data_IF_754814141966
#
_entry.id   IF_754814141966
#
_cell.length_a   1.000
_cell.length_b   1.000
_cell.length_c   1.000
_cell.angle_alpha   90.00
_cell.angle_beta   90.00
_cell.angle_gamma   90.00
#
_symmetry.space_group_name_H-M   'P 1'
#
loop_
_entity.id
_entity.type
_entity.pdbx_description
1 polymer ?
#
# COMPACT_ATOMS: atom_id res chain seq x y z
N UNK A 1 38.58 51.20 31.10
CA UNK A 1 38.95 50.52 29.62
C UNK A 1 38.34 49.32 29.09
N UNK A 2 37.08 49.51 28.31
CA UNK A 2 36.23 48.60 27.64
C UNK A 2 36.41 48.63 26.56
N UNK A 3 37.48 47.61 25.99
CA UNK A 3 37.28 47.63 24.28
C UNK A 3 36.21 47.81 23.46
N UNK A 4 35.91 48.71 22.69
CA UNK A 4 35.19 48.88 21.93
C UNK A 4 35.33 47.29 20.60
N UNK A 5 36.52 47.09 20.51
CA UNK A 5 36.34 45.88 19.46
C UNK A 5 35.59 44.49 19.79
N UNK A 6 34.97 44.41 21.18
CA UNK A 6 34.28 43.26 21.70
C UNK A 6 33.05 42.90 21.23
N UNK A 7 32.08 44.38 21.12
CA UNK A 7 30.66 44.68 20.61
C UNK A 7 30.71 44.17 18.80
N UNK A 8 31.64 44.49 17.97
CA UNK A 8 31.68 43.99 16.62
C UNK A 8 31.56 42.80 16.58
N UNK A 9 32.35 41.83 17.38
CA UNK A 9 32.52 40.49 17.03
C UNK A 9 31.43 39.63 17.50
N UNK A 10 30.55 40.25 18.65
CA UNK A 10 29.31 39.50 18.72
C UNK A 10 28.35 39.56 17.82
N UNK A 11 28.11 40.33 16.95
CA UNK A 11 27.85 40.83 16.02
C UNK A 11 27.27 39.90 14.60
N UNK A 12 28.60 39.92 14.66
CA UNK A 12 28.73 38.69 13.18
C UNK A 12 29.02 37.27 13.51
N UNK A 13 28.98 36.91 14.93
CA UNK A 13 28.84 35.18 15.49
C UNK A 13 27.48 35.25 15.31
N UNK A 14 26.55 35.76 15.55
CA UNK A 14 24.97 35.80 16.08
C UNK A 14 24.58 35.52 14.70
N UNK A 15 25.15 36.84 13.68
CA UNK A 15 24.79 36.19 11.93
C UNK A 15 25.09 35.16 10.97
N UNK A 16 26.35 34.65 11.52
CA UNK A 16 26.82 33.26 11.29
C UNK A 16 25.79 31.94 11.88
N UNK A 17 25.90 32.08 12.90
CA UNK A 17 24.95 30.79 13.51
C UNK A 17 23.81 31.18 13.16
N UNK A 18 22.78 32.44 13.08
CA UNK A 18 21.27 31.91 12.04
C UNK A 18 21.45 31.41 10.85
N UNK A 19 22.47 31.90 9.94
CA UNK A 19 22.86 31.54 8.55
C UNK A 19 22.80 30.05 8.21
N UNK A 20 24.14 29.62 9.60
CA UNK A 20 24.06 27.78 9.82
C UNK A 20 22.52 27.24 10.13
N UNK A 21 22.01 27.70 10.99
CA UNK A 21 20.62 27.15 11.66
C UNK A 21 19.67 27.00 9.93
N UNK A 22 19.83 28.03 9.36
CA UNK A 22 18.75 28.40 7.98
C UNK A 22 19.27 27.12 7.05
N UNK A 23 20.75 27.18 7.05
CA UNK A 23 21.29 26.18 5.48
C UNK A 23 20.93 24.65 6.75
N UNK A 24 20.48 24.44 7.72
CA UNK A 24 20.67 23.00 8.34
C UNK A 24 18.94 22.67 7.81
N UNK A 25 17.88 23.86 8.15
CA UNK A 25 17.04 23.63 8.52
C UNK A 25 16.27 23.34 6.75
N UNK A 26 16.91 24.52 6.01
CA UNK A 26 16.41 23.81 4.62
C UNK A 26 17.26 22.40 3.87
N UNK A 27 17.91 21.63 4.20
CA UNK A 27 19.00 20.50 3.81
C UNK A 27 17.90 19.81 4.54
N UNK A 28 17.35 19.60 5.57
CA UNK A 28 16.57 18.67 6.39
C UNK A 28 15.04 18.87 6.07
N UNK A 29 14.64 19.59 5.69
CA UNK A 29 13.23 19.82 4.63
C UNK A 29 13.43 19.21 3.30
N UNK A 30 14.85 19.72 2.38
CA UNK A 30 14.81 18.75 1.33
C UNK A 30 15.23 17.30 1.42
N UNK A 31 15.47 16.87 2.25
CA UNK A 31 15.61 15.40 2.34
C UNK A 31 14.70 14.74 3.04
N UNK A 32 14.05 15.42 3.35
CA UNK A 32 12.70 14.85 4.15
C UNK A 32 11.89 15.06 3.23
N UNK A 33 11.48 15.60 2.36
CA UNK A 33 10.74 15.65 0.62
C UNK A 33 11.00 14.68 -0.41
N UNK A 34 12.72 14.27 -0.18
CA UNK A 34 13.07 12.95 -0.78
C UNK A 34 12.56 11.56 -0.55
N UNK A 35 12.04 11.77 0.76
CA UNK A 35 11.32 10.26 1.89
C UNK A 35 9.67 10.21 1.11
N UNK A 36 9.77 11.26 0.37
CA UNK A 36 7.74 10.84 0.22
C UNK A 36 8.40 9.97 -1.45
N UNK A 37 7.65 8.80 -0.68
CA UNK A 37 7.73 7.58 -1.88
C UNK A 37 6.11 7.51 -2.21
N UNK A 38 5.32 7.46 -3.78
CA UNK A 38 4.22 7.34 -3.47
C UNK A 38 3.92 5.76 -2.99
N UNK A 39 2.74 5.65 -2.26
CA UNK A 39 2.11 4.52 -1.87
C UNK A 39 1.44 3.92 -3.05
N UNK A 40 2.17 2.88 -3.87
CA UNK A 40 0.87 2.00 -4.71
C UNK A 40 0.43 1.31 -4.62
N UNK A 41 -0.87 1.59 -3.84
CA UNK A 41 -1.74 0.51 -3.14
C UNK A 41 -2.82 -0.27 -4.67
N UNK A 42 -2.29 -0.33 -5.60
CA UNK A 42 -3.22 -0.53 -6.97
C UNK A 42 -2.83 -2.24 -6.98
N UNK A 43 -3.51 -3.10 -6.02
CA UNK A 43 -4.55 -4.74 -6.15
C UNK A 43 -4.15 -5.32 -7.55
N UNK A 44 -4.84 -4.20 -8.79
CA UNK A 44 -4.86 -5.10 -9.54
C UNK A 44 -4.06 -4.94 -10.33
N UNK A 45 -2.77 -4.11 -10.60
CA UNK A 45 -1.05 -4.44 -11.25
C UNK A 45 -0.93 -5.54 -9.98
N UNK A 46 -1.10 -5.87 -9.17
CA UNK A 46 -0.31 -7.04 -8.51
C UNK A 46 -0.90 -8.45 -8.89
N UNK A 47 -2.21 -8.05 -8.94
CA UNK A 47 -3.00 -9.33 -9.75
C UNK A 47 -2.42 -9.77 -10.86
N UNK A 48 -2.09 -8.80 -11.70
CA UNK A 48 -2.10 -9.45 -13.05
C UNK A 48 -0.54 -9.63 -13.26
N UNK A 49 0.69 -8.59 -12.24
CA UNK A 49 2.13 -9.78 -12.20
C UNK A 49 2.03 -10.78 -11.62
N UNK A 50 1.35 -11.21 -10.80
CA UNK A 50 1.27 -12.51 -10.18
C UNK A 50 0.51 -13.17 -10.81
N UNK A 51 -0.04 -13.12 -11.75
CA UNK A 51 -1.08 -13.98 -12.72
C UNK A 51 -1.87 -14.74 -12.52
N UNK A 52 -1.91 -14.16 -10.98
CA UNK A 52 -3.51 -15.50 -10.13
C UNK A 52 -4.62 -14.43 -9.60
N UNK A 53 -5.46 -14.59 -9.74
CA UNK A 53 -7.29 -13.77 -8.89
C UNK A 53 -7.27 -15.10 -7.96
N UNK A 54 -7.17 -14.76 -6.41
CA UNK A 54 -7.77 -15.60 -5.33
C UNK A 54 -9.19 -14.53 -5.20
N UNK A 55 -10.16 -15.76 -5.24
CA UNK A 55 -11.60 -15.31 -4.98
C UNK A 55 -12.13 -16.17 -3.55
N UNK A 56 -12.15 -15.31 -2.49
CA UNK A 56 -12.75 -15.83 -1.31
C UNK A 56 -15.05 -16.55 -1.07
N UNK A 57 -14.99 -17.72 -0.94
CA UNK A 57 -16.71 -17.79 -1.14
C UNK A 57 -17.08 -18.21 -0.07
N UNK A 58 -18.26 -18.38 -0.20
CA UNK A 58 -18.70 -19.56 1.00
C UNK A 58 -18.64 -20.83 0.96
N UNK A 59 -19.49 -20.99 -0.42
CA UNK A 59 -19.25 -22.29 -0.72
C UNK A 59 -20.92 -23.14 0.06
N UNK A 60 -21.23 -22.35 0.86
CA UNK A 60 -22.32 -23.45 0.98
C UNK A 60 -23.59 -22.61 1.05
N UNK A 61 -24.13 -21.34 0.23
CA UNK A 61 -25.46 -20.75 0.03
C UNK A 61 -25.26 -20.69 -1.63
N UNK A 62 -26.01 -21.86 -1.50
CA UNK A 62 -26.81 -22.15 -2.90
C UNK A 62 -27.92 -21.03 -3.48
N UNK A 63 -27.86 -20.33 -4.87
CA UNK A 63 -27.21 -20.34 -5.54
C UNK A 63 -25.67 -20.31 -6.47
N UNK A 64 -25.18 -19.23 -4.85
CA UNK A 64 -24.36 -18.24 -5.07
C UNK A 64 -22.78 -18.99 -4.86
N UNK A 65 -22.59 -19.89 -3.88
CA UNK A 65 -20.95 -20.50 -4.46
C UNK A 65 -21.61 -22.22 -3.08
N UNK A 66 -21.03 -23.48 -3.78
CA UNK A 66 -22.15 -24.45 -3.28
C UNK A 66 -20.97 -25.65 -3.76
N UNK A 67 -21.09 -26.66 -2.84
CA UNK A 67 -20.05 -27.47 -3.55
C UNK A 67 -20.38 -28.33 -4.17
N UNK A 68 -20.39 -28.46 -5.53
CA UNK A 68 -21.10 -30.24 -6.43
C UNK A 68 -20.71 -31.35 -6.14
N UNK A 69 -21.78 -31.93 -6.17
CA UNK A 69 -21.71 -33.35 -5.58
C UNK A 69 -21.26 -34.59 -6.19
N UNK A 70 -20.98 -34.44 -7.59
CA UNK A 70 -20.16 -34.93 -8.46
C UNK A 70 -18.60 -34.78 -8.91
N UNK A 71 -18.39 -33.35 -8.82
CA UNK A 71 -16.94 -32.82 -8.88
C UNK A 71 -16.28 -32.52 -7.77
N UNK A 72 -17.44 -32.51 -6.57
CA UNK A 72 -16.79 -32.26 -5.19
C UNK A 72 -15.77 -30.35 -5.21
N UNK A 73 -16.22 -29.43 -6.42
CA UNK A 73 -15.77 -28.17 -6.74
C UNK A 73 -16.87 -27.48 -6.28
N UNK A 74 -16.18 -26.37 -5.72
CA UNK A 74 -17.46 -25.18 -5.88
C UNK A 74 -17.68 -24.42 -6.51
N UNK A 75 -19.07 -24.52 -7.10
CA UNK A 75 -19.78 -23.97 -8.13
C UNK A 75 -20.41 -23.12 -8.18
N UNK A 76 -21.36 -22.18 -8.88
CA UNK A 76 -22.50 -21.26 -8.39
C UNK A 76 -22.24 -19.55 -9.29
N UNK A 77 -23.20 -18.81 -9.19
CA UNK A 77 -22.72 -17.34 -9.04
C UNK A 77 -21.81 -16.87 -9.42
N UNK A 78 -21.40 -16.62 -8.18
CA UNK A 78 -19.96 -16.25 -7.45
C UNK A 78 -18.77 -16.64 -8.19
N UNK A 79 -18.41 -17.93 -8.54
CA UNK A 79 -17.63 -18.95 -9.23
C UNK A 79 -17.80 -18.58 -10.75
N UNK A 80 -18.97 -18.69 -11.59
CA UNK A 80 -18.94 -17.74 -13.02
C UNK A 80 -18.41 -16.64 -12.98
N UNK A 81 -18.88 -15.85 -12.10
CA UNK A 81 -18.33 -14.50 -12.43
C UNK A 81 -16.93 -14.19 -12.18
N UNK A 82 -16.04 -14.81 -10.92
CA UNK A 82 -15.08 -15.04 -10.86
C UNK A 82 -14.30 -15.21 -12.35
N UNK A 83 -14.85 -16.42 -13.02
CA UNK A 83 -13.92 -16.93 -13.99
C UNK A 83 -13.93 -16.07 -15.18
N UNK A 84 -15.29 -15.38 -15.37
CA UNK A 84 -15.36 -14.17 -15.95
C UNK A 84 -14.25 -13.34 -16.07
N UNK A 85 -14.49 -13.11 -14.75
CA UNK A 85 -13.49 -11.67 -14.32
C UNK A 85 -11.79 -12.32 -14.64
N UNK A 86 -11.14 -13.12 -14.59
CA UNK A 86 -10.16 -13.69 -14.54
C UNK A 86 -9.69 -14.07 -16.23
N UNK A 87 -10.85 -14.52 -16.59
CA UNK A 87 -10.54 -14.75 -18.13
C UNK A 87 -10.68 -13.36 -18.58
N UNK A 88 -11.17 -12.25 -18.10
CA UNK A 88 -11.17 -10.89 -19.10
C UNK A 88 -9.41 -10.38 -18.72
N UNK A 89 -8.94 -10.67 -17.43
CA UNK A 89 -7.37 -10.51 -16.96
C UNK A 89 -6.87 -11.13 -17.29
N UNK A 90 -6.71 -12.28 -18.11
CA UNK A 90 -5.85 -12.93 -18.11
C UNK A 90 -4.96 -13.53 -17.13
N UNK A 91 -5.61 -13.94 -16.33
CA UNK A 91 -4.70 -14.24 -15.34
C UNK A 91 -5.64 -16.35 -14.57
N UNK A 92 -4.68 -16.64 -14.09
CA UNK A 92 -5.55 -18.14 -13.22
C UNK A 92 -6.80 -17.28 -11.83
N UNK A 93 -7.51 -17.69 -12.51
CA UNK A 93 -8.60 -18.30 -11.16
C UNK A 93 -8.25 -18.81 -9.50
N UNK A 94 -8.10 -18.92 -8.80
CA UNK A 94 -8.39 -19.86 -7.26
C UNK A 94 -9.13 -19.05 -6.84
N UNK A 95 -10.64 -19.83 -6.51
CA UNK A 95 -11.34 -20.20 -5.23
C UNK A 95 -10.90 -20.53 -4.29
N UNK A 96 -11.36 -20.09 -3.08
CA UNK A 96 -10.64 -20.21 -1.88
C UNK A 96 -12.31 -20.44 -0.59
N UNK A 97 -11.94 -21.37 -0.06
CA UNK A 97 -13.56 -21.49 0.91
C UNK A 97 -13.36 -20.57 2.18
N UNK A 98 -13.97 -19.52 2.76
CA UNK A 98 -13.69 -19.12 3.37
C UNK A 98 -15.08 -18.74 4.66
N UNK A 99 -14.93 -18.98 5.60
CA UNK A 99 -16.41 -18.72 6.39
C UNK A 99 -15.91 -17.02 6.75
N UNK A 100 -17.38 -16.77 6.95
CA UNK A 100 -17.20 -15.28 6.98
C UNK A 100 -16.96 -14.60 8.25
N UNK A 101 -17.07 -15.22 9.15
CA UNK A 101 -15.85 -14.24 10.33
C UNK A 101 -14.37 -14.46 9.92
N UNK A 102 -13.79 -15.12 9.22
CA UNK A 102 -12.51 -15.40 8.44
C UNK A 102 -11.93 -14.35 7.17
N UNK A 103 -13.28 -14.05 6.61
CA UNK A 103 -12.81 -12.64 6.08
C UNK A 103 -11.90 -11.90 5.74
N UNK A 104 -12.45 -11.29 6.78
CA UNK A 104 -11.16 -9.80 7.49
C UNK A 104 -10.00 -9.93 7.49
N UNK A 105 -9.88 -11.39 8.52
CA UNK A 105 -8.22 -11.31 8.65
C UNK A 105 -7.40 -11.78 7.32
N UNK A 106 -8.30 -12.71 6.30
CA UNK A 106 -7.54 -13.04 4.97
C UNK A 106 -7.54 -12.05 4.32
N UNK A 107 -7.31 -10.67 4.08
CA UNK A 107 -7.97 -9.85 2.97
C UNK A 107 -6.44 -9.06 2.93
#
# INVERSE_FOLDING_TARGET
>A
GTSPCLLLSQGSVSMQRNRRRLTHSLAALGLALLALQPAHADQLDDIKKKGELVVGVLGTDEPNSFIDAKTREIIGYEVDLAQAIAARLGVKLQIKQLAVAARIPEL
#
